data_IF_161861338121
#
_entry.id   IF_161861338121
#
_cell.length_a   1.000
_cell.length_b   1.000
_cell.length_c   1.000
_cell.angle_alpha   90.00
_cell.angle_beta   90.00
_cell.angle_gamma   90.00
#
_symmetry.space_group_name_H-M   'P 1'
#
loop_
_entity.id
_entity.type
_entity.pdbx_description
1 polymer ?
#
# COMPACT_ATOMS: atom_id res chain seq x y z
N UNK A 1 13.45 12.42 0.95
CA UNK A 1 11.85 12.95 0.67
C UNK A 1 11.19 12.00 1.59
N UNK A 2 9.93 12.75 1.39
CA UNK A 2 8.67 12.38 2.97
C UNK A 2 8.70 10.77 2.45
N UNK A 3 8.96 9.82 3.39
CA UNK A 3 8.47 8.39 3.27
C UNK A 3 7.37 7.92 4.23
N UNK A 4 6.42 7.06 3.77
CA UNK A 4 5.62 6.16 4.29
C UNK A 4 6.14 4.78 4.41
N UNK A 5 6.13 4.39 5.90
CA UNK A 5 6.46 3.08 6.00
C UNK A 5 5.09 2.67 6.82
N UNK A 6 4.91 1.85 6.56
CA UNK A 6 3.69 1.21 7.29
C UNK A 6 3.81 -0.41 7.87
N UNK A 7 3.68 -1.09 9.01
CA UNK A 7 4.43 -2.29 8.94
C UNK A 7 2.51 -2.88 9.99
N UNK A 8 1.54 -3.76 9.15
CA UNK A 8 0.57 -4.66 9.41
C UNK A 8 0.59 -5.74 9.78
N UNK A 9 0.32 -6.20 10.91
CA UNK A 9 0.40 -7.38 11.32
C UNK A 9 -1.03 -8.21 10.90
N UNK A 10 -1.21 -9.45 10.47
CA UNK A 10 -2.42 -10.27 10.01
C UNK A 10 -2.09 -11.53 10.40
N UNK A 11 -3.14 -12.47 10.38
CA UNK A 11 -3.35 -13.45 10.45
C UNK A 11 -3.95 -14.60 9.48
N UNK A 12 -3.94 -14.13 8.16
CA UNK A 12 -4.53 -14.44 7.25
C UNK A 12 -3.58 -15.58 6.10
N UNK A 13 -3.43 -17.18 5.67
CA UNK A 13 -2.79 -17.31 4.91
C UNK A 13 -2.43 -16.60 3.70
N UNK A 14 -1.20 -16.65 3.14
CA UNK A 14 -0.75 -15.89 2.02
C UNK A 14 -1.64 -15.49 0.82
N UNK A 15 -2.15 -16.24 0.47
CA UNK A 15 -3.17 -16.67 -0.52
C UNK A 15 -3.91 -15.46 -0.52
N UNK A 16 -4.78 -15.27 0.91
CA UNK A 16 -6.04 -14.74 1.18
C UNK A 16 -5.82 -13.20 1.62
N UNK A 17 -4.05 -13.10 2.42
CA UNK A 17 -3.60 -11.71 1.98
C UNK A 17 -3.38 -11.04 0.96
N UNK A 18 -2.60 -11.56 -0.58
CA UNK A 18 -2.86 -11.26 -0.92
C UNK A 18 -4.23 -10.79 -1.92
N UNK A 19 -5.08 -11.67 -1.71
CA UNK A 19 -6.24 -10.95 -1.95
C UNK A 19 -6.68 -9.80 -1.93
N UNK A 20 -6.55 -9.72 -0.54
CA UNK A 20 -6.82 -8.18 0.41
C UNK A 20 -6.07 -7.22 -0.22
N UNK A 21 -4.94 -7.45 -0.64
CA UNK A 21 -3.96 -6.40 -1.03
C UNK A 21 -4.51 -5.68 -2.77
N UNK A 22 -4.86 -6.82 -3.24
CA UNK A 22 -5.49 -6.43 -4.42
C UNK A 22 -6.47 -5.83 -4.52
N UNK A 23 -7.60 -5.92 -4.04
CA UNK A 23 -8.53 -5.10 -3.21
C UNK A 23 -8.13 -3.92 -2.63
N UNK A 24 -7.28 -3.30 -2.27
CA UNK A 24 -6.42 -2.17 -1.48
C UNK A 24 -6.06 -1.36 -2.61
N UNK A 25 -5.15 -2.49 -3.82
CA UNK A 25 -4.76 -1.72 -5.11
C UNK A 25 -6.08 -1.24 -6.00
N UNK A 26 -7.10 -1.46 -6.03
CA UNK A 26 -7.72 -1.28 -6.87
C UNK A 26 -8.50 -0.11 -6.86
N UNK A 27 -8.53 0.24 -5.10
CA UNK A 27 -9.09 1.37 -4.24
C UNK A 27 -8.15 2.29 -4.81
N UNK A 28 -6.71 2.10 -4.77
CA UNK A 28 -5.80 3.52 -4.72
C UNK A 28 -5.61 3.57 -6.44
N UNK A 29 -6.04 2.47 -6.82
CA UNK A 29 -5.96 2.87 -8.57
C UNK A 29 -7.02 3.87 -8.70
N UNK A 30 -8.39 3.69 -8.41
CA UNK A 30 -9.64 4.56 -8.57
C UNK A 30 -9.73 6.01 -7.41
N UNK A 31 -8.55 5.98 -6.68
CA UNK A 31 -8.70 7.35 -5.74
C UNK A 31 -8.03 8.14 -5.95
N UNK A 32 -6.38 7.29 -6.62
CA UNK A 32 -5.29 8.17 -6.98
C UNK A 32 -4.19 7.77 -8.35
N UNK A 33 -5.26 6.66 -8.73
CA UNK A 33 -5.33 6.80 -10.49
C UNK A 33 -3.57 6.06 -10.66
N UNK A 34 -2.92 5.09 -9.46
CA UNK A 34 -2.06 4.49 -9.45
C UNK A 34 -1.90 3.09 -9.99
N UNK A 35 -0.85 3.17 -11.37
CA UNK A 35 -0.36 1.88 -11.61
C UNK A 35 0.24 1.09 -10.74
N UNK A 36 -0.02 -0.30 -10.75
CA UNK A 36 1.11 -1.19 -10.24
C UNK A 36 0.69 -2.48 -10.95
N UNK A 37 2.11 -3.47 -10.40
CA UNK A 37 1.77 -4.99 -11.03
C UNK A 37 2.38 -5.28 -9.56
N UNK A 38 2.64 -6.80 -9.39
CA UNK A 38 2.75 -8.06 -8.63
C UNK A 38 4.45 -8.23 -8.96
N UNK A 39 5.03 -8.74 -8.08
CA UNK A 39 6.55 -8.98 -8.40
C UNK A 39 6.73 -10.62 -7.01
N UNK A 40 6.41 -11.47 -7.12
CA UNK A 40 6.23 -12.82 -6.43
C UNK A 40 5.30 -11.78 -4.95
N UNK A 41 5.34 -11.72 -4.13
CA UNK A 41 4.41 -11.34 -3.16
C UNK A 41 4.95 -10.28 -2.52
N UNK A 42 5.27 -9.26 -3.40
CA UNK A 42 5.39 -7.57 -3.32
C UNK A 42 4.28 -7.04 -4.63
N UNK A 43 3.93 -6.26 -4.44
CA UNK A 43 2.51 -5.26 -5.10
C UNK A 43 3.51 -4.04 -5.14
N UNK A 44 3.99 -4.01 -6.35
CA UNK A 44 4.48 -2.52 -6.68
C UNK A 44 3.91 -1.64 -7.21
N UNK A 45 3.91 -0.31 -7.13
CA UNK A 45 2.70 0.64 -7.33
C UNK A 45 3.63 2.06 -7.50
N UNK A 46 2.66 2.68 -8.71
CA UNK A 46 3.66 4.06 -8.69
C UNK A 46 2.90 5.23 -10.07
N UNK A 47 2.74 6.37 -9.67
CA UNK A 47 2.03 7.33 -10.21
C UNK A 47 3.24 8.58 -10.16
N UNK A 48 3.00 9.77 -11.05
CA UNK A 48 3.71 10.64 -11.38
C UNK A 48 3.92 11.30 -9.72
N UNK A 49 5.20 11.24 -9.73
CA UNK A 49 5.58 11.79 -7.87
C UNK A 49 4.95 10.75 -6.57
N UNK A 50 5.14 9.62 -7.22
CA UNK A 50 4.58 8.88 -5.78
C UNK A 50 5.09 7.13 -6.42
N UNK A 51 5.73 6.56 -5.50
CA UNK A 51 6.61 4.96 -6.13
C UNK A 51 6.18 4.58 -4.64
N UNK A 52 5.80 3.21 -4.64
CA UNK A 52 5.91 2.58 -3.50
C UNK A 52 6.00 0.80 -3.78
N UNK A 53 5.62 0.39 -2.46
CA UNK A 53 5.19 -1.43 -2.76
C UNK A 53 4.71 -1.72 -1.19
N UNK A 54 3.93 -2.99 -1.79
CA UNK A 54 3.20 -3.33 -0.27
C UNK A 54 3.86 -4.73 -0.87
N UNK A 55 4.97 -5.06 0.44
CA UNK A 55 4.99 -6.45 0.83
C UNK A 55 4.36 -7.55 1.74
N UNK A 56 3.77 -8.64 1.35
CA UNK A 56 3.00 -9.46 1.57
C UNK A 56 3.69 -10.74 2.36
N UNK A 57 4.07 -10.66 3.32
CA UNK A 57 4.38 -11.44 4.19
C UNK A 57 4.05 -12.42 5.04
N UNK A 58 4.21 -13.67 5.85
CA UNK A 58 2.98 -14.40 6.56
C UNK A 58 2.37 -14.12 7.27
N UNK A 59 3.07 -13.07 8.20
CA UNK A 59 2.39 -12.85 9.48
C UNK A 59 2.54 -10.89 9.33
N UNK A 60 2.08 -10.28 8.47
CA UNK A 60 2.46 -8.97 8.53
C UNK A 60 1.91 -8.72 6.95
N UNK A 61 1.73 -7.03 6.66
CA UNK A 61 2.16 -6.50 5.66
C UNK A 61 2.91 -5.24 5.64
N UNK A 62 3.88 -5.43 4.68
CA UNK A 62 4.62 -4.20 4.92
C UNK A 62 4.48 -2.93 3.64
N UNK A 63 3.72 -1.82 4.46
CA UNK A 63 3.95 -0.60 3.09
C UNK A 63 5.07 0.45 2.77
N UNK A 64 5.08 0.43 1.86
CA UNK A 64 6.69 1.45 1.75
C UNK A 64 6.08 2.46 0.64
N UNK A 65 6.11 3.51 0.87
CA UNK A 65 5.95 4.60 -0.27
C UNK A 65 6.98 5.95 -0.28
N UNK A 66 7.44 6.47 -1.20
CA UNK A 66 8.16 7.76 -1.60
C UNK A 66 7.33 8.58 -2.44
N UNK A 67 7.01 9.90 -1.83
CA UNK A 67 6.00 10.85 -2.16
C UNK A 67 7.29 12.18 -3.20
N UNK A 68 7.10 12.64 -3.87
CA UNK A 68 7.68 13.60 -4.71
C UNK A 68 7.56 14.72 -3.36
N UNK A 69 8.53 16.33 -3.76
CA UNK A 69 8.20 17.04 -3.09
C UNK A 69 7.08 18.28 -3.68
N UNK A 70 6.30 17.66 -4.57
CA UNK A 70 4.74 18.70 -5.17
C UNK A 70 3.67 17.48 -4.05
N UNK A 71 3.90 16.32 -4.20
CA UNK A 71 2.70 15.40 -2.83
C UNK A 71 3.12 15.31 -1.84
N UNK A 72 4.17 16.01 -1.32
CA UNK A 72 4.67 16.31 0.54
C UNK A 72 3.90 16.68 0.93
N UNK A 73 2.95 17.63 0.79
CA UNK A 73 2.07 17.66 1.76
C UNK A 73 0.66 16.88 2.38
N UNK A 74 0.75 16.31 0.96
CA UNK A 74 -0.66 14.89 0.91
C UNK A 74 0.28 13.86 2.21
N UNK A 75 1.02 13.86 2.29
CA UNK A 75 1.75 12.53 3.05
C UNK A 75 0.81 11.98 4.21
N UNK A 76 0.30 12.73 4.81
CA UNK A 76 -0.49 12.55 6.19
C UNK A 76 -1.70 11.82 5.67
N UNK A 77 -2.74 12.39 4.27
CA UNK A 77 -3.52 11.82 3.71
C UNK A 77 -3.51 10.70 3.22
N UNK A 78 -2.66 10.52 2.59
CA UNK A 78 -2.44 9.30 2.14
C UNK A 78 -2.00 7.97 3.10
N UNK A 79 -1.03 8.51 3.73
CA UNK A 79 -0.66 7.55 5.03
C UNK A 79 -2.18 7.68 5.48
N UNK A 80 -2.65 8.23 6.06
CA UNK A 80 -4.14 7.62 6.95
C UNK A 80 -5.30 7.02 5.63
N UNK A 81 -5.22 7.05 4.81
CA UNK A 81 -5.94 6.61 4.10
C UNK A 81 -5.30 5.04 3.67
N UNK A 82 -3.98 4.62 3.73
CA UNK A 82 -3.48 3.29 3.66
C UNK A 82 -4.14 2.97 5.11
N UNK A 83 -3.59 3.26 6.19
CA UNK A 83 -3.91 2.87 7.11
C UNK A 83 -5.47 2.05 7.68
N UNK A 84 -6.42 3.09 7.15
CA UNK A 84 -7.91 2.86 7.17
C UNK A 84 -7.96 2.02 6.47
N UNK A 85 -7.48 1.45 5.53
CA UNK A 85 -8.11 0.59 4.65
C UNK A 85 -7.34 -0.62 4.79
N UNK A 86 -6.02 -0.87 5.68
CA UNK A 86 -5.16 -2.03 5.94
C UNK A 86 -6.53 -2.07 7.51
N UNK A 87 -6.43 -1.59 8.26
CA UNK A 87 -7.62 -1.78 9.53
C UNK A 87 -8.95 -2.13 9.23
N UNK A 88 -9.23 -2.33 8.13
CA UNK A 88 -10.37 -2.41 7.43
C UNK A 88 -10.48 -3.99 6.90
N UNK A 89 -9.69 -4.12 6.28
CA UNK A 89 -9.29 -5.48 5.39
C UNK A 89 -8.65 -6.28 6.83
N UNK A 90 -7.49 -5.85 7.41
CA UNK A 90 -7.03 -6.89 8.06
C UNK A 90 -6.93 -6.75 9.72
N UNK A 91 -8.14 -6.22 10.17
CA UNK A 91 -8.50 -6.00 12.11
C UNK A 91 -8.40 -7.37 12.64
#
# INVERSE_FOLDING_TARGET
>A
MPTIDIRKPHQLPLADARAVVDQVADKMREKFGMDGQWQGDTFNFSRSGVTGSIAVEAEAIQVKAELGMMLSPLKGLVEQEIRRKLDEHFA
#
